data_IF_125722712332
#
_entry.id   IF_125722712332
#
_cell.length_a   1.000
_cell.length_b   1.000
_cell.length_c   1.000
_cell.angle_alpha   90.00
_cell.angle_beta   90.00
_cell.angle_gamma   90.00
#
_symmetry.space_group_name_H-M   'P 1'
#
loop_
_entity.id
_entity.type
_entity.pdbx_description
1 polymer ?
#
# COMPACT_ATOMS: atom_id res chain seq x y z
N UNK A 1 51.77 59.92 -4.98
CA UNK A 1 52.63 60.47 -4.43
C UNK A 1 52.68 59.64 -2.54
N UNK A 2 53.03 58.27 -2.71
CA UNK A 2 53.50 58.21 -1.05
C UNK A 2 51.58 57.08 -0.85
N UNK A 3 51.78 55.81 -0.23
CA UNK A 3 52.62 55.31 0.25
C UNK A 3 52.82 53.85 0.66
N UNK A 4 53.55 52.87 0.47
CA UNK A 4 53.43 51.74 0.43
C UNK A 4 53.23 50.38 1.94
N UNK A 5 53.47 49.23 1.46
CA UNK A 5 53.85 48.09 2.52
C UNK A 5 53.15 47.73 3.76
N UNK A 6 52.01 46.55 3.78
CA UNK A 6 52.40 45.88 4.70
C UNK A 6 51.94 44.49 4.45
N UNK A 7 52.97 43.48 4.26
CA UNK A 7 53.17 42.07 4.37
C UNK A 7 53.18 41.79 5.96
N UNK A 8 51.77 40.97 6.32
CA UNK A 8 52.41 39.27 6.65
C UNK A 8 51.59 38.73 7.98
N UNK A 9 51.41 37.25 7.28
CA UNK A 9 51.02 36.17 8.70
C UNK A 9 49.51 36.11 8.51
N UNK A 10 48.92 34.83 8.58
CA UNK A 10 49.17 33.40 7.85
C UNK A 10 48.04 32.20 8.38
N UNK A 11 48.14 31.43 7.40
CA UNK A 11 47.59 29.57 7.89
C UNK A 11 46.15 29.84 7.65
N UNK A 12 46.25 28.59 6.39
CA UNK A 12 45.74 27.13 6.81
C UNK A 12 44.25 27.27 7.03
N UNK A 13 43.56 26.04 5.96
CA UNK A 13 42.13 26.11 5.77
C UNK A 13 41.69 26.29 4.37
N UNK A 14 41.16 25.75 3.16
CA UNK A 14 39.87 24.45 3.10
C UNK A 14 40.47 23.11 2.34
N UNK A 15 41.03 21.97 3.15
CA UNK A 15 40.80 20.86 2.14
C UNK A 15 39.88 20.08 3.27
N UNK A 16 38.38 19.98 2.13
CA UNK A 16 37.34 19.40 2.87
C UNK A 16 36.40 19.87 1.84
N UNK A 17 36.79 18.66 0.43
CA UNK A 17 35.43 18.35 -0.03
C UNK A 17 34.66 17.50 0.49
N UNK A 18 33.55 18.11 1.06
CA UNK A 18 32.32 17.33 1.41
C UNK A 18 31.51 16.68 0.83
N UNK A 19 32.08 15.28 0.67
CA UNK A 19 30.98 14.04 -0.20
C UNK A 19 29.50 14.44 0.21
N UNK A 20 28.47 15.16 -0.24
CA UNK A 20 27.00 15.35 0.08
C UNK A 20 27.33 14.07 -0.44
N UNK A 21 26.59 12.93 0.23
CA UNK A 21 26.12 12.07 -0.48
C UNK A 21 24.54 12.29 0.14
N UNK A 22 23.78 12.32 -0.48
CA UNK A 22 22.21 12.60 -0.56
C UNK A 22 21.78 11.20 0.09
N UNK A 23 21.89 10.98 1.40
CA UNK A 23 21.25 9.63 1.54
C UNK A 23 19.70 10.09 2.03
N UNK A 24 19.33 9.93 0.84
CA UNK A 24 17.42 9.57 0.67
C UNK A 24 17.54 8.77 1.41
N UNK A 25 17.53 8.21 3.37
CA UNK A 25 16.93 7.20 3.56
C UNK A 25 15.43 7.22 3.76
N UNK A 26 15.01 6.70 2.80
CA UNK A 26 13.22 6.62 3.11
C UNK A 26 12.94 6.07 4.33
N UNK A 27 13.02 6.82 5.49
CA UNK A 27 12.50 6.44 6.87
C UNK A 27 11.38 6.18 7.21
N UNK A 28 10.85 5.18 7.12
CA UNK A 28 9.40 4.68 6.99
C UNK A 28 9.81 4.44 8.62
N UNK A 29 9.12 5.53 9.55
CA UNK A 29 9.33 5.40 10.92
C UNK A 29 7.97 5.53 11.75
N UNK A 30 7.47 4.65 12.19
CA UNK A 30 6.45 4.33 12.94
C UNK A 30 5.10 4.95 12.83
N UNK A 31 4.68 4.03 12.08
CA UNK A 31 3.21 4.44 12.29
C UNK A 31 2.83 3.63 14.02
N UNK A 32 2.11 4.36 14.27
CA UNK A 32 1.70 4.24 15.69
C UNK A 32 1.34 2.50 15.91
N UNK A 33 1.40 2.26 17.19
CA UNK A 33 1.26 0.54 17.40
C UNK A 33 0.15 0.55 17.00
N UNK A 34 -0.18 -0.62 16.17
CA UNK A 34 -1.62 -1.34 16.23
C UNK A 34 -1.52 -1.89 17.12
N UNK A 35 -2.14 -1.13 18.60
CA UNK A 35 -2.41 -1.19 20.24
C UNK A 35 -3.56 -2.51 19.86
N UNK A 36 -3.50 -3.75 20.49
CA UNK A 36 -4.40 -4.81 20.11
C UNK A 36 -5.83 -4.69 20.87
N UNK A 37 -5.66 -3.35 21.20
CA UNK A 37 -6.91 -2.47 22.16
C UNK A 37 -8.15 -2.01 20.79
N UNK A 38 -7.98 -2.18 19.74
CA UNK A 38 -8.68 -2.07 19.18
C UNK A 38 -9.12 -2.86 17.91
N UNK A 39 -8.37 -4.09 17.69
CA UNK A 39 -9.64 -5.14 17.20
C UNK A 39 -10.51 -5.63 17.65
N UNK A 40 -11.48 -5.98 16.70
CA UNK A 40 -13.15 -6.46 17.03
C UNK A 40 -12.70 -7.45 17.56
N UNK A 41 -13.69 -7.61 18.72
CA UNK A 41 -13.89 -8.84 19.40
C UNK A 41 -14.10 -9.53 18.08
N UNK A 42 -13.37 -10.46 18.02
CA UNK A 42 -13.46 -11.86 16.67
C UNK A 42 -14.39 -12.74 17.00
N UNK A 43 -15.71 -12.26 16.37
CA UNK A 43 -17.18 -12.97 16.37
C UNK A 43 -16.61 -14.41 15.91
N UNK A 44 -16.88 -15.52 16.62
CA UNK A 44 -16.88 -16.53 15.26
C UNK A 44 -17.79 -17.18 14.47
N UNK A 45 -18.36 -16.57 14.15
CA UNK A 45 -19.09 -16.75 12.58
C UNK A 45 -18.22 -15.91 11.49
N UNK A 46 -17.16 -16.39 11.54
CA UNK A 46 -16.67 -16.52 10.12
C UNK A 46 -17.01 -17.46 8.71
N UNK A 47 -17.34 -17.18 7.76
CA UNK A 47 -17.48 -17.89 6.59
C UNK A 47 -16.21 -18.63 6.73
N UNK A 48 -15.88 -20.37 6.64
CA UNK A 48 -15.30 -20.98 6.08
C UNK A 48 -15.92 -22.33 4.76
N UNK A 49 -15.14 -21.74 3.69
CA UNK A 49 -14.19 -20.94 3.72
C UNK A 49 -14.61 -19.53 3.83
N UNK A 50 -13.56 -18.56 3.60
CA UNK A 50 -14.11 -17.03 3.49
C UNK A 50 -13.96 -16.70 1.78
N UNK A 51 -14.31 -16.62 1.19
CA UNK A 51 -14.41 -16.54 -0.13
C UNK A 51 -15.36 -14.88 -0.65
N UNK A 52 -14.40 -14.50 -0.89
CA UNK A 52 -14.60 -12.85 -1.31
C UNK A 52 -15.01 -12.49 -3.03
N UNK A 53 -15.69 -11.51 -3.37
CA UNK A 53 -15.33 -10.84 -4.88
C UNK A 53 -14.30 -9.97 -4.87
N UNK A 54 -13.50 -9.87 -5.90
CA UNK A 54 -12.34 -9.11 -6.32
C UNK A 54 -12.99 -7.75 -6.21
N UNK A 55 -12.28 -6.34 -5.87
CA UNK A 55 -12.61 -5.08 -5.86
C UNK A 55 -12.78 -4.50 -6.93
N UNK A 56 -11.85 -5.19 -8.03
CA UNK A 56 -12.17 -4.56 -9.28
C UNK A 56 -12.60 -5.97 -10.55
N UNK A 57 -12.88 -5.22 -11.84
CA UNK A 57 -12.91 -6.07 -13.02
C UNK A 57 -11.72 -6.57 -13.59
N UNK A 58 -11.82 -7.75 -13.32
CA UNK A 58 -11.11 -8.42 -13.58
C UNK A 58 -10.06 -8.37 -15.00
N UNK A 59 -11.39 -8.18 -15.93
CA UNK A 59 -11.29 -8.37 -17.12
C UNK A 59 -9.99 -7.28 -17.97
N UNK A 60 -10.11 -5.92 -16.53
CA UNK A 60 -9.28 -4.69 -17.49
C UNK A 60 -7.75 -5.37 -17.25
N UNK A 61 -7.20 -6.27 -16.14
CA UNK A 61 -6.42 -6.32 -15.42
C UNK A 61 -5.44 -6.92 -16.54
N UNK A 62 -4.11 -6.15 -16.69
CA UNK A 62 -2.87 -6.61 -17.49
C UNK A 62 -2.22 -7.47 -17.04
N UNK A 63 -2.11 -7.12 -15.22
CA UNK A 63 -0.94 -8.10 -14.72
C UNK A 63 -1.12 -8.18 -13.11
N UNK A 64 -0.52 -8.44 -12.74
CA UNK A 64 -0.55 -8.80 -11.08
C UNK A 64 0.54 -8.48 -10.62
N UNK A 65 0.37 -8.16 -9.50
CA UNK A 65 1.31 -8.09 -8.45
C UNK A 65 1.18 -9.14 -7.19
N UNK A 66 1.90 -10.04 -6.31
CA UNK A 66 1.94 -11.37 -5.68
C UNK A 66 1.94 -10.31 -4.45
N UNK A 67 1.19 -10.39 -3.27
CA UNK A 67 1.36 -10.29 -2.55
C UNK A 67 2.41 -10.94 -1.26
N UNK A 68 3.26 -10.19 -0.39
CA UNK A 68 4.38 -10.82 0.25
C UNK A 68 5.69 -10.91 -0.61
N UNK A 69 5.96 -9.99 -1.28
CA UNK A 69 7.12 -9.56 -1.95
C UNK A 69 8.11 -8.67 -1.65
N UNK A 70 9.25 -8.87 -2.01
CA UNK A 70 10.00 -7.81 -1.90
C UNK A 70 9.77 -6.82 -3.19
N UNK A 71 9.54 -5.71 -3.30
CA UNK A 71 9.76 -4.71 -4.75
C UNK A 71 10.28 -3.82 -4.57
N UNK A 72 11.31 -3.13 -5.36
CA UNK A 72 12.10 -2.67 -4.98
C UNK A 72 13.55 -3.40 -3.83
N UNK A 73 12.95 -1.86 -2.70
CA UNK A 73 13.69 -2.35 -1.21
C UNK A 73 13.04 -2.69 -0.52
N UNK A 74 11.44 -2.30 -0.46
CA UNK A 74 10.67 -2.74 0.71
C UNK A 74 9.24 -3.45 0.63
N UNK A 75 9.68 -4.29 1.34
CA UNK A 75 8.79 -5.44 1.34
C UNK A 75 7.07 -5.42 1.87
N UNK A 76 6.61 -5.95 0.82
CA UNK A 76 4.81 -5.71 0.41
C UNK A 76 3.92 -6.82 0.83
N UNK A 77 3.14 -6.69 1.62
CA UNK A 77 2.34 -7.90 2.36
C UNK A 77 1.21 -7.67 1.31
N UNK A 78 1.08 -6.67 0.80
CA UNK A 78 -0.33 -6.38 -0.18
C UNK A 78 -0.26 -6.92 -1.78
N UNK A 79 -0.61 -7.35 -2.67
CA UNK A 79 -0.36 -7.32 -3.91
C UNK A 79 -1.06 -6.36 -4.59
N UNK A 80 -1.77 -6.50 -5.45
CA UNK A 80 -2.37 -5.73 -6.54
C UNK A 80 -2.80 -5.64 -7.91
N UNK A 81 -3.22 -5.23 -8.70
CA UNK A 81 -3.54 -4.95 -10.28
C UNK A 81 -2.72 -3.92 -11.05
N UNK A 82 -2.15 -4.16 -11.98
CA UNK A 82 -2.13 -3.28 -13.12
C UNK A 82 -2.71 -3.05 -14.11
N UNK A 83 -3.36 -1.93 -14.88
CA UNK A 83 -4.46 -1.93 -16.04
C UNK A 83 -3.88 -1.01 -16.77
N UNK A 84 -2.51 -1.67 -17.50
CA UNK A 84 -1.67 -0.67 -18.39
C UNK A 84 -2.23 -0.60 -19.52
N UNK A 85 -3.42 -1.18 -20.02
CA UNK A 85 -4.89 -0.46 -21.33
C UNK A 85 -5.69 0.26 -20.71
N UNK A 86 -5.62 0.73 -19.57
CA UNK A 86 -6.65 1.77 -18.97
C UNK A 86 -6.54 3.05 -18.66
N UNK A 87 -7.30 4.13 -18.55
CA UNK A 87 -7.32 5.32 -17.97
C UNK A 87 -7.29 5.06 -16.58
N UNK A 88 -7.31 5.92 -15.58
CA UNK A 88 -7.00 5.93 -14.21
C UNK A 88 -8.46 5.77 -14.27
N UNK A 89 -9.97 6.67 -14.49
CA UNK A 89 -10.95 6.63 -14.31
C UNK A 89 -11.89 5.59 -15.05
N UNK A 90 -11.43 4.44 -15.57
CA UNK A 90 -11.57 3.56 -16.01
C UNK A 90 -11.83 2.25 -14.81
N UNK A 91 -11.70 2.60 -13.70
CA UNK A 91 -11.21 1.84 -12.91
C UNK A 91 -12.31 1.77 -11.78
N UNK A 92 -13.37 1.31 -11.80
CA UNK A 92 -13.92 1.22 -10.60
C UNK A 92 -13.62 0.61 -9.64
N UNK A 93 -13.79 1.00 -7.97
CA UNK A 93 -13.17 -0.26 -7.05
C UNK A 93 -14.52 -0.02 -6.29
N UNK A 94 -14.94 -1.25 -5.56
CA UNK A 94 -16.25 -1.70 -4.73
C UNK A 94 -15.31 -2.15 -3.87
N UNK A 95 -15.95 -2.20 -2.53
CA UNK A 95 -15.62 -2.96 -1.06
C UNK A 95 -16.15 -4.47 -1.54
N UNK A 96 -15.39 -5.41 -1.66
CA UNK A 96 -15.90 -6.83 -1.76
C UNK A 96 -16.31 -7.74 -0.74
N UNK A 97 -16.38 -6.88 0.23
CA UNK A 97 -17.29 -7.67 1.43
C UNK A 97 -17.59 -6.93 2.20
N UNK A 98 -18.84 -7.41 3.13
CA UNK A 98 -19.76 -6.04 4.09
C UNK A 98 -18.23 -6.07 5.66
N UNK A 99 -17.83 -5.18 5.37
CA UNK A 99 -16.97 -4.78 6.86
C UNK A 99 -17.15 -3.21 7.49
N UNK A 100 -15.88 -3.07 8.05
CA UNK A 100 -16.16 -1.41 8.38
C UNK A 100 -14.94 -0.64 7.99
N UNK A 101 -14.97 0.40 7.65
CA UNK A 101 -13.70 1.01 7.55
C UNK A 101 -13.33 1.37 9.05
N UNK A 102 -12.22 0.96 9.50
CA UNK A 102 -11.28 1.12 10.57
C UNK A 102 -10.26 2.65 10.52
N UNK A 103 -9.66 2.63 9.64
CA UNK A 103 -8.31 3.28 9.22
C UNK A 103 -8.32 3.86 7.45
N UNK A 104 -7.74 5.39 7.27
CA UNK A 104 -7.37 5.70 6.52
C UNK A 104 -6.37 7.00 6.41
N UNK A 105 -6.29 7.17 5.00
CA UNK A 105 -5.41 8.28 4.95
C UNK A 105 -5.03 9.08 3.71
N UNK A 106 -4.67 9.79 3.40
CA UNK A 106 -4.70 11.08 2.59
C UNK A 106 -3.29 11.66 2.04
N UNK A 107 -2.62 11.05 1.32
CA UNK A 107 -0.88 11.76 1.05
C UNK A 107 -0.99 12.43 -0.43
N UNK A 108 0.02 13.46 -0.88
CA UNK A 108 0.30 13.92 -2.22
C UNK A 108 1.28 12.55 -2.55
N UNK A 109 1.06 12.59 -3.77
CA UNK A 109 2.03 11.82 -4.54
C UNK A 109 2.02 12.76 -5.96
N UNK A 110 3.01 13.12 -6.34
CA UNK A 110 3.24 13.78 -7.51
C UNK A 110 2.63 14.76 -7.69
N UNK A 111 1.84 15.99 -6.62
CA UNK A 111 1.26 16.91 -6.56
C UNK A 111 -0.63 16.64 -6.97
N UNK A 112 -0.50 15.07 -6.40
CA UNK A 112 -2.13 14.74 -6.34
C UNK A 112 -2.33 14.07 -5.36
N UNK A 113 -3.44 13.76 -5.02
CA UNK A 113 -3.94 13.75 -3.25
C UNK A 113 -4.31 12.13 -3.67
N UNK A 114 -3.60 11.02 -2.91
CA UNK A 114 -3.87 9.69 -3.20
C UNK A 114 -4.52 9.34 -1.20
N UNK A 115 -5.07 8.32 -1.75
CA UNK A 115 -5.91 7.76 -0.61
C UNK A 115 -5.77 6.19 -0.53
N UNK A 116 -5.99 5.81 1.27
CA UNK A 116 -5.93 4.45 1.55
C UNK A 116 -7.04 3.99 2.90
N UNK A 117 -7.46 2.97 2.29
CA UNK A 117 -8.68 2.92 3.25
C UNK A 117 -8.26 1.46 3.76
N UNK A 118 -8.45 1.20 5.35
CA UNK A 118 -8.08 -0.10 5.95
C UNK A 118 -9.93 -0.57 6.00
N UNK A 119 -10.11 -1.75 5.63
CA UNK A 119 -11.31 -2.40 6.30
C UNK A 119 -11.44 -3.60 7.05
N UNK A 120 -12.22 -3.35 8.32
CA UNK A 120 -12.57 -5.13 8.86
C UNK A 120 -13.71 -5.94 8.78
N UNK A 121 -13.86 -6.96 8.75
CA UNK A 121 -14.61 -7.84 8.96
C UNK A 121 -14.56 -8.00 10.70
N UNK A 122 -15.63 -8.19 11.38
CA UNK A 122 -15.90 -8.51 12.47
C UNK A 122 -15.18 -10.01 12.92
N UNK A 123 -15.05 -10.79 12.23
CA UNK A 123 -14.53 -12.32 11.80
C UNK A 123 -12.82 -11.97 12.07
N UNK A 124 -12.18 -10.94 11.80
CA UNK A 124 -10.89 -10.89 12.08
C UNK A 124 -10.31 -10.62 11.08
N UNK A 125 -10.75 -10.67 9.59
CA UNK A 125 -10.33 -10.74 8.39
C UNK A 125 -10.33 -9.13 8.09
N UNK A 126 -9.07 -8.85 7.26
CA UNK A 126 -9.11 -7.51 7.18
C UNK A 126 -8.67 -7.00 6.00
N UNK A 127 -8.96 -5.90 5.21
CA UNK A 127 -8.65 -5.59 3.59
C UNK A 127 -7.71 -4.55 3.51
N UNK A 128 -6.85 -3.98 2.57
CA UNK A 128 -6.53 -2.83 2.28
C UNK A 128 -6.45 -2.30 0.90
N UNK A 129 -7.09 -0.93 0.82
CA UNK A 129 -6.94 -0.08 -1.04
C UNK A 129 -5.80 0.95 -0.71
N UNK A 130 -5.60 0.80 -1.52
CA UNK A 130 -4.19 1.85 -1.73
C UNK A 130 -4.03 2.34 -3.50
N UNK A 131 -3.43 3.53 -3.30
CA UNK A 131 -3.47 4.43 -4.22
C UNK A 131 -5.35 5.01 -5.60
N UNK A 132 -5.84 4.81 -4.23
CA UNK A 132 -7.25 5.62 -4.73
C UNK A 132 -6.97 7.24 -5.18
N UNK A 133 -7.91 7.25 -6.31
CA UNK A 133 -7.24 8.51 -6.77
C UNK A 133 -8.69 9.57 -6.64
N UNK A 134 -9.79 8.83 -7.39
CA UNK A 134 -11.27 9.74 -7.29
C UNK A 134 -12.00 8.94 -6.38
N UNK A 135 -12.57 9.38 -5.51
CA UNK A 135 -13.19 8.68 -4.01
C UNK A 135 -14.65 8.81 -4.51
N UNK A 136 -15.47 8.12 -4.22
CA UNK A 136 -16.74 8.17 -3.76
C UNK A 136 -17.31 9.10 -3.25
N UNK A 137 -18.69 9.59 -3.23
CA UNK A 137 -18.77 11.13 -2.16
C UNK A 137 -19.01 10.39 -0.41
N UNK A 138 -19.35 9.03 -0.59
CA UNK A 138 -19.47 8.69 1.29
C UNK A 138 -17.62 8.53 1.56
N UNK A 139 -16.92 7.67 1.14
CA UNK A 139 -15.45 8.11 1.36
C UNK A 139 -14.71 9.15 1.17
N UNK A 140 -14.88 10.33 0.50
CA UNK A 140 -14.32 11.81 0.13
C UNK A 140 -14.64 12.12 1.39
N UNK A 141 -15.96 11.87 1.96
CA UNK A 141 -16.28 12.60 3.17
C UNK A 141 -15.61 11.84 4.16
N UNK A 142 -15.54 10.59 4.40
CA UNK A 142 -14.29 10.13 5.66
C UNK A 142 -12.99 10.37 5.37
N UNK A 143 -12.38 10.75 4.27
CA UNK A 143 -10.97 10.71 4.09
C UNK A 143 -10.67 12.61 4.26
N UNK A 144 -11.71 13.05 4.47
CA UNK A 144 -11.65 14.74 4.53
C UNK A 144 -11.39 14.72 6.34
N UNK A 145 -11.77 13.59 6.71
CA UNK A 145 -11.10 13.90 8.57
C UNK A 145 -10.09 13.62 9.09
N UNK A 146 -9.57 12.71 7.90
CA UNK A 146 -7.41 12.71 8.40
C UNK A 146 -7.05 13.67 7.86
N UNK A 147 -6.05 13.57 8.68
CA UNK A 147 -4.86 14.91 8.33
C UNK A 147 -4.20 14.44 6.95
N UNK A 148 -3.76 15.41 6.34
CA UNK A 148 -3.14 15.43 5.26
C UNK A 148 -1.50 15.40 5.41
N UNK A 149 -1.09 13.94 5.05
CA UNK A 149 0.38 13.39 5.09
C UNK A 149 1.35 14.24 4.50
N UNK A 150 2.56 13.82 4.65
CA UNK A 150 3.54 14.65 4.14
C UNK A 150 3.77 13.88 2.44
N UNK A 151 4.35 14.63 1.58
CA UNK A 151 4.44 13.41 0.25
C UNK A 151 4.95 12.08 0.04
N UNK A 152 4.21 10.83 -0.22
CA UNK A 152 4.57 9.51 -0.36
C UNK A 152 4.25 8.94 0.95
N UNK A 153 3.31 10.08 2.19
CA UNK A 153 3.63 9.19 3.19
C UNK A 153 2.12 8.49 3.60
N UNK A 154 2.22 7.49 3.23
CA UNK A 154 0.70 6.78 3.30
C UNK A 154 0.18 5.93 4.62
N UNK A 155 0.71 6.37 5.72
CA UNK A 155 0.41 6.50 7.14
C UNK A 155 -1.09 6.21 7.31
N UNK A 156 -1.58 5.63 7.87
CA UNK A 156 -3.01 5.37 7.86
C UNK A 156 -3.28 5.86 9.66
N UNK A 157 -4.24 6.91 10.03
CA UNK A 157 -4.98 7.24 11.29
C UNK A 157 -6.16 6.29 11.23
N UNK A 158 -6.64 6.18 12.56
CA UNK A 158 -7.60 4.95 13.08
C UNK A 158 -9.20 5.71 13.24
N UNK A 159 -10.07 5.46 12.65
CA UNK A 159 -11.24 5.96 13.31
C UNK A 159 -11.76 5.33 14.17
N UNK A 160 -12.62 6.01 15.29
CA UNK A 160 -13.40 5.85 16.42
C UNK A 160 -14.33 5.71 16.23
N UNK A 161 -15.37 5.78 15.46
CA UNK A 161 -16.93 5.27 14.79
C UNK A 161 -16.25 4.77 13.62
N UNK A 162 -16.19 3.60 13.74
CA UNK A 162 -16.27 2.79 12.52
C UNK A 162 -17.62 2.61 11.95
N UNK A 163 -17.39 2.57 10.46
CA UNK A 163 -18.02 3.22 9.59
C UNK A 163 -18.76 1.86 8.84
N UNK A 164 -19.97 1.23 8.49
CA UNK A 164 -20.30 0.19 8.19
C UNK A 164 -20.15 0.61 6.26
N UNK A 165 -20.14 -0.74 5.67
CA UNK A 165 -19.86 -0.68 4.29
C UNK A 165 -20.36 -1.88 3.26
N UNK A 166 -21.41 -1.65 2.81
CA UNK A 166 -21.80 -2.80 2.18
C UNK A 166 -20.60 -3.71 0.91
N UNK A 167 -20.88 -5.14 0.68
CA UNK A 167 -20.15 -5.47 -0.76
C UNK A 167 -20.84 -4.78 -2.11
N UNK A 168 -20.12 -4.36 -2.58
CA UNK A 168 -20.30 -3.99 -4.06
C UNK A 168 -20.69 -2.55 -4.12
N UNK A 169 -20.25 -1.46 -3.08
CA UNK A 169 -20.18 -0.33 -2.50
C UNK A 169 -19.04 0.35 -3.24
N UNK A 170 -19.64 1.27 -4.20
CA UNK A 170 -18.46 2.01 -4.98
C UNK A 170 -17.71 2.65 -3.95
N UNK A 171 -15.84 2.70 -3.58
CA UNK A 171 -14.70 3.54 -2.61
C UNK A 171 -14.94 3.87 -4.04
N UNK A 172 -14.47 4.02 -5.02
CA UNK A 172 -13.37 4.58 -5.82
C UNK A 172 -13.44 4.69 -7.54
N UNK A 173 -13.74 5.64 -8.20
CA UNK A 173 -13.91 5.79 -10.07
C UNK A 173 -13.19 5.71 -10.46
N UNK A 174 -11.95 5.74 -9.79
CA UNK A 174 -10.42 6.44 -10.69
C UNK A 174 -9.37 5.56 -9.34
N UNK A 175 -8.01 5.26 -9.68
CA UNK A 175 -7.26 4.94 -8.84
C UNK A 175 -5.47 4.99 -9.84
N UNK A 176 -4.69 4.98 -9.13
CA UNK A 176 -3.23 5.26 -9.31
C UNK A 176 -2.92 6.46 -9.94
N UNK A 177 -1.94 7.00 -10.60
CA UNK A 177 -1.80 8.40 -10.80
C UNK A 177 -1.58 8.62 -11.88
N UNK A 178 -2.07 9.71 -12.28
CA UNK A 178 -2.39 10.20 -13.77
C UNK A 178 -0.96 11.39 -14.86
N UNK A 179 -0.01 11.46 -13.17
CA UNK A 179 1.24 12.34 -12.86
C UNK A 179 2.13 11.67 -12.67
N UNK A 180 3.02 11.21 -13.21
CA UNK A 180 4.47 10.99 -12.90
C UNK A 180 5.70 11.80 -12.73
N UNK A 181 6.44 12.16 -12.32
CA UNK A 181 7.81 12.84 -11.78
C UNK A 181 9.13 11.88 -12.69
N UNK A 182 8.93 10.70 -12.57
CA UNK A 182 9.76 10.44 -13.72
C UNK A 182 9.87 10.49 -14.77
N UNK A 183 11.38 11.01 -15.40
CA UNK A 183 11.59 11.40 -16.68
C UNK A 183 11.43 10.33 -17.66
N UNK A 184 11.00 9.02 -17.37
CA UNK A 184 11.89 7.65 -18.21
C UNK A 184 10.65 7.41 -18.26
N UNK A 185 9.22 7.87 -17.35
CA UNK A 185 8.08 7.35 -17.19
C UNK A 185 6.79 9.13 -17.47
N UNK A 186 6.80 8.81 -18.62
CA UNK A 186 5.76 9.96 -19.02
C UNK A 186 4.63 9.32 -19.07
N UNK A 187 3.63 9.40 -17.85
CA UNK A 187 2.19 9.17 -18.53
C UNK A 187 1.35 8.67 -17.07
N UNK A 188 0.04 8.66 -16.98
CA UNK A 188 -0.96 7.67 -16.24
C UNK A 188 -0.05 6.28 -16.21
N UNK A 189 0.17 6.15 -14.64
CA UNK A 189 0.01 4.84 -13.96
C UNK A 189 -1.21 4.18 -13.59
N UNK A 190 -2.11 3.62 -14.17
CA UNK A 190 -3.40 2.84 -14.08
C UNK A 190 -3.09 1.51 -12.92
N UNK A 191 -3.08 1.56 -11.38
CA UNK A 191 -2.66 0.16 -10.50
C UNK A 191 -3.98 0.55 -9.42
N UNK A 192 -4.10 -0.64 -8.80
CA UNK A 192 -4.66 -0.78 -7.67
C UNK A 192 -3.75 -1.81 -6.43
N UNK A 193 -3.13 -1.05 -5.40
CA UNK A 193 -2.75 -1.67 -4.16
C UNK A 193 -3.72 -2.51 -3.55
N UNK A 194 -3.64 -3.93 -3.22
CA UNK A 194 -4.39 -4.30 -2.54
C UNK A 194 -3.96 -5.70 -1.61
N UNK A 195 -4.11 -5.65 -0.53
CA UNK A 195 -3.77 -6.40 0.63
C UNK A 195 -4.99 -6.55 1.75
N UNK A 196 -4.81 -8.09 2.11
CA UNK A 196 -5.85 -8.84 2.85
C UNK A 196 -5.15 -9.40 4.06
N UNK A 197 -5.65 -9.75 5.09
CA UNK A 197 -4.83 -9.70 6.01
C UNK A 197 -6.06 -10.56 6.92
N UNK A 198 -5.83 -12.08 7.55
CA UNK A 198 -5.95 -12.73 8.85
C UNK A 198 -5.23 -12.82 9.99
N UNK A 199 -5.88 -11.64 10.89
CA UNK A 199 -5.75 -11.66 12.21
C UNK A 199 -6.36 -12.72 13.02
N UNK A 200 -6.61 -13.81 12.49
CA UNK A 200 -6.82 -14.69 13.34
C UNK A 200 -5.67 -15.77 13.76
N UNK A 201 -5.12 -15.63 12.43
CA UNK A 201 -3.44 -16.53 12.81
C UNK A 201 -2.59 -15.88 12.17
N UNK A 202 -1.16 -16.13 12.11
CA UNK A 202 0.31 -15.83 11.19
C UNK A 202 0.05 -16.69 10.24
N UNK A 203 0.85 -15.83 8.90
CA UNK A 203 0.87 -16.58 8.04
C UNK A 203 2.06 -17.39 8.43
N UNK A 204 2.19 -18.72 7.61
CA UNK A 204 3.46 -19.61 6.91
C UNK A 204 4.76 -19.28 7.22
N UNK A 205 5.01 -17.70 6.21
CA UNK A 205 6.46 -17.16 6.76
C UNK A 205 6.49 -16.50 8.15
N UNK A 206 5.73 -16.04 8.76
CA UNK A 206 6.33 -15.19 10.18
C UNK A 206 5.68 -16.76 11.47
N UNK A 207 6.05 -18.27 10.95
CA UNK A 207 6.34 -19.02 11.49
C UNK A 207 7.82 -19.71 11.97
N UNK A 208 8.21 -18.69 11.34
CA UNK A 208 10.19 -18.76 11.28
C UNK A 208 10.65 -17.39 11.95
N UNK A 209 11.30 -17.85 13.06
CA UNK A 209 11.66 -16.64 13.99
C UNK A 209 12.72 -15.64 13.02
N UNK A 210 13.74 -16.18 12.46
CA UNK A 210 14.40 -15.29 11.74
C UNK A 210 13.62 -13.91 10.40
N UNK A 211 12.63 -14.71 9.54
CA UNK A 211 12.06 -14.00 8.72
C UNK A 211 11.14 -12.76 9.80
N UNK A 212 10.36 -13.19 11.01
CA UNK A 212 10.00 -12.19 11.17
C UNK A 212 10.54 -11.32 12.61
N UNK A 213 11.78 -11.26 12.66
CA UNK A 213 12.47 -10.57 13.22
C UNK A 213 13.04 -9.15 12.18
N UNK A 214 13.24 -10.11 10.61
CA UNK A 214 13.46 -8.65 9.52
C UNK A 214 12.10 -8.49 8.77
N UNK A 215 10.87 -8.74 9.11
CA UNK A 215 9.36 -8.60 9.03
C UNK A 215 8.50 -8.23 10.16
N UNK A 216 8.96 -6.82 10.80
CA UNK A 216 8.39 -7.02 12.29
C UNK A 216 6.85 -6.13 12.20
N UNK A 217 6.87 -5.64 11.18
CA UNK A 217 5.09 -4.82 10.99
C UNK A 217 4.09 -5.70 10.94
N UNK A 218 2.89 -5.80 11.69
CA UNK A 218 2.04 -6.67 12.11
C UNK A 218 1.30 -7.40 10.52
N UNK A 219 1.57 -6.33 9.64
CA UNK A 219 0.44 -6.41 8.53
C UNK A 219 1.42 -7.90 7.89
N UNK A 220 2.94 -7.99 7.64
CA UNK A 220 3.75 -8.40 7.36
C UNK A 220 3.39 -10.10 7.85
N UNK A 221 2.94 -10.12 9.21
CA UNK A 221 2.61 -11.15 9.78
C UNK A 221 1.63 -12.14 9.48
N UNK A 222 0.41 -11.43 9.18
CA UNK A 222 -0.86 -11.55 8.84
C UNK A 222 -1.27 -11.67 7.58
N UNK A 223 -0.35 -11.17 6.38
CA UNK A 223 -1.03 -10.69 5.18
C UNK A 223 -0.49 -12.29 4.27
N UNK A 224 -1.68 -12.60 3.86
CA UNK A 224 -2.58 -13.94 3.27
C UNK A 224 -2.01 -14.21 1.24
N UNK A 225 -2.33 -15.29 1.05
CA UNK A 225 -2.09 -15.26 -0.56
C UNK A 225 -4.12 -14.95 -0.73
N UNK A 226 -4.46 -13.92 -0.75
CA UNK A 226 -5.59 -13.86 -1.24
C UNK A 226 -6.42 -14.48 -2.04
N UNK A 227 -5.22 -15.12 -3.11
CA UNK A 227 -5.98 -15.55 -4.51
C UNK A 227 -6.76 -17.25 -4.05
N UNK A 228 -6.86 -17.49 -3.16
CA UNK A 228 -7.16 -18.93 -2.16
C UNK A 228 -8.40 -18.57 -1.74
N UNK A 229 -9.00 -17.18 -1.57
CA UNK A 229 -10.23 -16.10 -0.48
C UNK A 229 -11.05 -15.84 -1.89
N UNK A 230 -10.77 -16.19 -3.22
CA UNK A 230 -11.93 -16.08 -4.13
C UNK A 230 -12.34 -16.80 -5.45
N UNK A 231 -13.42 -16.69 -6.05
CA UNK A 231 -13.93 -17.60 -6.69
C UNK A 231 -13.13 -18.15 -7.36
N UNK A 232 -13.04 -19.93 -7.60
CA UNK A 232 -12.40 -20.56 -8.37
C UNK A 232 -11.95 -19.86 -10.44
N UNK A 233 -12.93 -19.28 -10.72
CA UNK A 233 -12.83 -18.29 -11.95
C UNK A 233 -12.34 -17.34 -11.59
N UNK A 234 -12.30 -16.24 -10.55
CA UNK A 234 -11.05 -15.14 -10.47
C UNK A 234 -9.73 -15.66 -10.15
N UNK A 235 -9.70 -16.78 -9.58
CA UNK A 235 -8.52 -17.82 -8.93
C UNK A 235 -7.59 -17.82 -10.41
N UNK A 236 -8.36 -19.04 -10.99
CA UNK A 236 -7.81 -18.63 -13.02
C UNK A 236 -7.38 -17.66 -13.62
N UNK A 237 -8.17 -16.64 -13.54
CA UNK A 237 -8.01 -15.47 -14.56
C UNK A 237 -6.61 -14.75 -13.62
N UNK A 238 -6.66 -14.60 -12.41
CA UNK A 238 -5.00 -14.00 -11.55
C UNK A 238 -3.93 -14.82 -11.75
N UNK A 239 -4.20 -16.12 -12.39
CA UNK A 239 -3.26 -17.06 -12.37
C UNK A 239 -2.54 -17.02 -13.62
N UNK A 240 -3.18 -16.90 -14.42
CA UNK A 240 -2.99 -16.74 -16.22
C UNK A 240 -2.28 -15.03 -15.92
N UNK A 241 -2.66 -14.51 -15.50
CA UNK A 241 -2.02 -12.60 -15.52
C UNK A 241 -0.47 -13.14 -15.00
N UNK A 242 -0.04 -11.92 -16.34
CA UNK A 242 2.17 -12.21 -16.01
C UNK A 242 1.91 -11.31 -14.80
N UNK A 243 3.28 -11.58 -14.25
CA UNK A 243 3.59 -10.66 -12.73
C UNK A 243 3.53 -9.25 -13.38
N UNK A 244 3.48 -8.01 -12.58
CA UNK A 244 4.23 -6.83 -12.79
C UNK A 244 5.78 -6.53 -11.70
N UNK A 245 6.03 -7.50 -11.15
CA UNK A 245 7.12 -7.63 -10.50
C UNK A 245 7.84 -7.97 -11.89
N UNK A 246 8.66 -7.48 -12.26
CA UNK A 246 9.86 -8.08 -13.69
C UNK A 246 11.42 -8.53 -13.11
N UNK A 247 11.26 -8.18 -11.53
CA UNK A 247 12.77 -8.74 -10.97
C UNK A 247 12.21 -10.12 -10.03
N UNK A 248 11.51 -10.34 -9.64
CA UNK A 248 10.81 -11.26 -8.55
C UNK A 248 9.77 -12.36 -9.46
N UNK A 249 9.19 -11.61 -10.16
CA UNK A 249 8.17 -12.49 -10.61
C UNK A 249 6.84 -12.91 -10.19
N UNK A 250 6.61 -13.87 -9.60
CA UNK A 250 6.11 -15.11 -9.16
C UNK A 250 6.17 -15.19 -7.78
N UNK A 251 7.34 -15.07 -7.05
CA UNK A 251 7.80 -15.38 -6.26
C UNK A 251 7.30 -14.74 -5.20
N UNK A 252 6.89 -15.50 -3.93
CA UNK A 252 5.85 -14.73 -3.24
C UNK A 252 6.34 -15.35 -2.00
N UNK A 253 6.46 -14.80 -0.32
CA UNK A 253 6.60 -15.77 0.32
C UNK A 253 5.10 -16.08 1.20
N UNK A 254 3.68 -15.63 0.27
CA UNK A 254 2.49 -16.16 1.07
C UNK A 254 1.94 -16.99 -0.43
N UNK A 255 2.24 -16.74 -1.41
CA UNK A 255 1.30 -17.37 -2.58
C UNK A 255 2.31 -18.23 -2.96
N UNK A 256 1.66 -20.02 -3.15
CA UNK A 256 2.69 -21.04 -3.61
C UNK A 256 1.82 -21.08 -5.14
N UNK A 257 2.40 -21.47 -6.14
CA UNK A 257 1.81 -21.51 -7.44
C UNK A 257 1.56 -23.26 -7.56
#
# INVERSE_FOLDING_TARGET
>A
MKEMNRTAILSIFVLAGLLVIFLVKNKQEDSPEFTASYQLPITDDCPDPFIFRLPIDISKATSVLYPGQVRGDDYKAHGGFRFDTSQNDEIIVTVPYDAQVVAGGRYPVNGEIQYVFDFAHPCGIQYRLGHLLTLSPKFQAIAEKFPLNEEGNSRTTQIRSRIDVKQGEVVSTAVGMTKSNDPNFRGPNTFLDWGVYDYRQKNEAAQNPTWTAEHSFPTYQYGVCWFDWISPEDRDRVLTLPSSDLKHGKESDYCKE
#
